data_IF_772866158311
#
_entry.id   IF_772866158311
#
_cell.length_a   1.000
_cell.length_b   1.000
_cell.length_c   1.000
_cell.angle_alpha   90.00
_cell.angle_beta   90.00
_cell.angle_gamma   90.00
#
_symmetry.space_group_name_H-M   'P 1'
#
loop_
_entity.id
_entity.type
_entity.pdbx_description
1 polymer ?
#
# COMPACT_ATOMS: atom_id res chain seq x y z
N UNK A 1 6.69 -25.46 2.62
CA UNK A 1 5.90 -25.86 1.76
C UNK A 1 6.64 -25.05 0.42
N UNK A 2 6.46 -25.87 -0.68
CA UNK A 2 6.07 -25.12 -1.66
C UNK A 2 5.14 -24.79 -2.41
N UNK A 3 5.34 -23.48 -2.73
CA UNK A 3 3.94 -23.02 -3.15
C UNK A 3 3.65 -23.32 -4.67
N UNK A 4 2.89 -24.52 -5.13
CA UNK A 4 2.46 -25.25 -6.08
C UNK A 4 2.72 -23.95 -7.71
N UNK A 5 2.44 -22.83 -7.32
CA UNK A 5 2.43 -21.55 -8.41
C UNK A 5 3.83 -21.12 -8.65
N UNK A 6 5.32 -21.26 -7.72
CA UNK A 6 6.33 -21.01 -7.96
C UNK A 6 6.87 -20.94 -9.02
N UNK A 7 7.44 -20.02 -10.08
CA UNK A 7 7.88 -20.39 -11.17
C UNK A 7 6.96 -20.62 -12.28
N UNK A 8 5.75 -20.79 -11.88
CA UNK A 8 4.78 -21.03 -13.14
C UNK A 8 3.68 -19.45 -13.77
N UNK A 9 3.74 -18.76 -13.10
CA UNK A 9 3.29 -17.59 -13.85
C UNK A 9 3.92 -16.43 -14.32
N UNK A 10 3.42 -15.27 -14.84
CA UNK A 10 4.40 -14.45 -15.80
C UNK A 10 3.68 -13.07 -15.86
N UNK A 11 4.20 -11.99 -15.71
CA UNK A 11 3.20 -10.85 -15.77
C UNK A 11 3.92 -9.51 -15.06
N UNK A 12 3.00 -8.49 -14.65
CA UNK A 12 4.10 -6.99 -14.70
C UNK A 12 4.34 -7.70 -12.59
N UNK A 13 3.88 -8.83 -11.99
CA UNK A 13 4.16 -9.22 -10.67
C UNK A 13 5.60 -10.01 -10.77
N UNK A 14 6.17 -10.29 -12.11
CA UNK A 14 7.16 -10.92 -12.01
C UNK A 14 6.55 -12.60 -12.45
N UNK A 15 7.54 -13.72 -11.70
CA UNK A 15 7.37 -15.07 -12.18
C UNK A 15 7.50 -15.74 -10.96
N UNK A 16 7.73 -15.08 -9.57
CA UNK A 16 7.25 -15.85 -8.49
C UNK A 16 8.51 -17.44 -8.11
N UNK A 17 9.65 -17.03 -9.06
CA UNK A 17 10.95 -18.46 -8.79
C UNK A 17 10.97 -17.89 -7.36
N UNK A 18 11.59 -16.85 -6.88
CA UNK A 18 12.21 -16.48 -5.49
C UNK A 18 13.41 -15.27 -5.85
N UNK A 19 13.84 -15.37 -7.52
CA UNK A 19 14.84 -14.75 -8.23
C UNK A 19 14.41 -13.46 -8.47
N UNK A 20 14.57 -11.92 -7.90
CA UNK A 20 13.73 -10.46 -8.37
C UNK A 20 15.06 -10.08 -9.59
N UNK A 21 16.24 -11.17 -9.68
CA UNK A 21 16.31 -10.55 -10.80
C UNK A 21 16.03 -10.98 -12.29
N UNK A 22 15.25 -11.24 -12.30
CA UNK A 22 14.76 -11.86 -13.37
C UNK A 22 13.43 -11.41 -13.43
N UNK A 23 12.70 -10.56 -12.46
CA UNK A 23 11.18 -10.17 -12.43
C UNK A 23 10.85 -9.41 -13.55
N UNK A 24 11.97 -8.42 -14.21
CA UNK A 24 11.48 -7.96 -15.40
C UNK A 24 11.89 -8.82 -16.91
N UNK A 25 11.21 -9.95 -16.87
CA UNK A 25 10.54 -10.74 -18.28
C UNK A 25 9.52 -10.37 -18.68
N UNK A 26 9.93 -9.69 -20.36
CA UNK A 26 8.61 -9.56 -21.20
C UNK A 26 7.74 -10.38 -21.58
N UNK A 27 6.83 -9.93 -22.36
CA UNK A 27 5.98 -10.96 -22.70
C UNK A 27 6.72 -11.98 -24.01
N UNK A 28 7.32 -11.44 -24.16
CA UNK A 28 8.51 -12.28 -25.34
C UNK A 28 9.34 -13.14 -24.85
N UNK A 29 9.73 -13.55 -23.22
CA UNK A 29 10.35 -14.00 -22.29
C UNK A 29 11.83 -13.24 -22.65
N UNK A 30 12.19 -12.07 -23.08
CA UNK A 30 13.41 -11.57 -22.88
C UNK A 30 13.96 -10.82 -21.29
N UNK A 31 14.41 -10.98 -20.76
CA UNK A 31 14.61 -10.02 -19.42
C UNK A 31 15.62 -8.92 -20.29
N UNK A 32 14.74 -8.07 -18.97
CA UNK A 32 14.96 -6.12 -19.44
C UNK A 32 15.64 -5.69 -18.14
N UNK A 33 16.53 -4.36 -18.47
CA UNK A 33 16.71 -3.76 -17.19
C UNK A 33 16.05 -2.58 -16.91
N UNK A 34 14.92 -2.18 -18.12
CA UNK A 34 14.08 -0.39 -18.61
C UNK A 34 12.83 -1.28 -17.84
N UNK A 35 12.57 -0.67 -17.07
CA UNK A 35 11.65 -0.86 -16.36
C UNK A 35 9.89 -0.23 -16.99
N UNK A 36 10.36 0.56 -17.79
CA UNK A 36 8.92 1.09 -19.30
C UNK A 36 9.02 0.41 -20.18
N UNK A 37 10.36 -0.75 -20.80
CA UNK A 37 10.04 -1.39 -22.02
C UNK A 37 9.52 -2.92 -20.94
N UNK A 38 9.99 -3.23 -19.94
CA UNK A 38 9.33 -4.10 -19.41
C UNK A 38 7.82 -4.00 -18.88
N UNK A 39 6.95 -2.61 -18.65
CA UNK A 39 5.65 -2.29 -18.26
C UNK A 39 4.85 -2.62 -19.60
N UNK A 40 5.28 -2.31 -20.40
CA UNK A 40 4.97 -1.23 -22.01
C UNK A 40 4.79 -2.60 -22.79
N UNK A 41 5.78 -3.78 -22.38
CA UNK A 41 6.01 -5.43 -22.99
C UNK A 41 4.26 -6.02 -22.69
N UNK A 42 3.59 -5.95 -21.45
CA UNK A 42 2.57 -6.43 -20.76
C UNK A 42 1.21 -5.92 -21.04
N UNK A 43 1.23 -4.67 -21.75
CA UNK A 43 -0.24 -4.04 -22.39
C UNK A 43 -0.81 -5.07 -23.04
N UNK A 44 -2.42 -5.23 -22.39
CA UNK A 44 -3.70 -5.88 -22.41
C UNK A 44 -3.94 -5.99 -24.08
N UNK A 45 -4.25 -4.32 -24.71
CA UNK A 45 -4.45 -3.98 -25.78
C UNK A 45 -3.36 -3.59 -26.41
N UNK A 46 -2.99 -3.88 -27.78
CA UNK A 46 -1.88 -3.33 -28.62
C UNK A 46 -1.96 -1.69 -28.83
N UNK A 47 -3.68 -0.93 -29.19
CA UNK A 47 -4.01 -0.08 -29.42
C UNK A 47 -3.47 1.22 -28.56
N UNK A 48 -2.81 0.38 -27.04
CA UNK A 48 -2.77 1.07 -25.78
C UNK A 48 -1.17 1.98 -26.39
N UNK A 49 -1.18 3.43 -25.81
CA UNK A 49 0.05 4.19 -26.33
C UNK A 49 1.24 3.28 -25.39
N UNK A 50 2.19 3.27 -25.51
CA UNK A 50 3.31 2.95 -24.57
C UNK A 50 3.41 4.23 -23.64
N UNK A 51 3.70 3.58 -22.24
CA UNK A 51 4.09 4.93 -21.05
C UNK A 51 5.24 5.29 -21.40
N UNK A 52 5.89 6.36 -20.88
CA UNK A 52 7.50 7.06 -20.97
C UNK A 52 7.61 6.83 -19.45
N UNK A 53 8.78 7.29 -18.95
CA UNK A 53 9.45 7.38 -17.67
C UNK A 53 8.49 9.15 -17.11
N UNK A 54 7.82 8.65 -16.15
CA UNK A 54 7.43 10.25 -15.30
C UNK A 54 8.03 10.65 -14.77
N UNK A 55 8.69 12.26 -14.83
CA UNK A 55 9.38 12.90 -13.99
C UNK A 55 8.98 12.54 -12.89
N UNK A 56 9.89 13.01 -11.41
CA UNK A 56 9.26 13.00 -10.43
C UNK A 56 8.50 14.10 -10.07
N UNK A 57 7.02 13.98 -9.59
CA UNK A 57 5.96 14.70 -9.60
C UNK A 57 6.16 15.90 -8.68
N UNK A 58 6.60 15.72 -7.52
CA UNK A 58 7.58 16.68 -6.61
C UNK A 58 8.15 18.15 -7.41
N UNK A 59 8.94 17.87 -8.40
CA UNK A 59 9.30 18.74 -9.29
C UNK A 59 8.69 19.27 -10.37
N UNK A 60 7.27 19.06 -10.69
CA UNK A 60 6.62 19.39 -11.38
C UNK A 60 5.88 20.43 -10.98
N UNK A 61 5.45 19.64 -9.17
CA UNK A 61 4.51 20.62 -8.53
C UNK A 61 5.38 21.05 -7.49
N UNK A 62 5.98 21.76 -7.63
CA UNK A 62 6.99 21.97 -6.33
C UNK A 62 6.59 22.67 -4.91
N UNK A 63 5.49 23.13 -5.20
CA UNK A 63 4.38 24.02 -4.15
C UNK A 63 3.96 23.13 -3.10
N UNK A 64 3.92 22.19 -3.82
CA UNK A 64 3.37 21.46 -2.94
C UNK A 64 4.52 20.12 -2.22
N UNK A 65 5.49 20.08 -2.46
CA UNK A 65 6.93 19.35 -1.88
C UNK A 65 6.79 19.36 -0.37
N UNK A 66 6.67 20.48 -0.10
CA UNK A 66 7.10 21.02 1.61
C UNK A 66 5.83 20.53 1.95
N UNK A 67 4.80 20.16 1.52
CA UNK A 67 3.45 19.87 2.07
C UNK A 67 3.66 18.52 2.71
N UNK A 68 4.08 17.89 1.35
CA UNK A 68 4.29 16.28 0.97
C UNK A 68 5.12 15.55 2.43
N UNK A 69 6.49 16.31 2.17
CA UNK A 69 7.05 15.84 2.75
C UNK A 69 6.76 16.03 4.32
N UNK A 70 6.52 17.06 4.60
CA UNK A 70 5.76 17.40 6.00
C UNK A 70 4.76 16.33 6.49
N UNK A 71 4.09 16.32 5.46
CA UNK A 71 2.82 15.30 5.94
C UNK A 71 2.97 13.50 6.08
N UNK A 72 3.88 13.22 5.06
CA UNK A 72 4.74 11.77 5.39
C UNK A 72 5.41 11.32 6.03
N UNK A 73 5.94 12.29 6.59
CA UNK A 73 6.96 12.32 8.03
C UNK A 73 6.44 11.53 9.36
N UNK A 74 5.14 11.43 9.13
CA UNK A 74 4.81 10.39 10.29
C UNK A 74 5.40 9.24 9.80
N UNK A 75 5.65 8.59 8.95
CA UNK A 75 6.08 7.20 8.40
C UNK A 75 7.80 7.30 9.28
N UNK A 76 8.03 8.15 9.18
CA UNK A 76 9.35 7.90 9.92
C UNK A 76 9.47 8.59 11.47
N UNK A 77 8.22 9.07 11.99
CA UNK A 77 7.81 9.48 13.39
C UNK A 77 8.15 8.59 14.11
N UNK A 78 8.70 8.97 15.45
CA UNK A 78 8.82 8.12 16.69
C UNK A 78 6.75 7.41 16.61
N UNK A 79 5.77 7.92 16.05
CA UNK A 79 4.29 7.18 16.03
C UNK A 79 4.54 5.82 15.56
N UNK A 80 5.52 5.52 14.34
CA UNK A 80 6.32 4.19 14.15
C UNK A 80 7.47 3.56 14.75
N UNK A 81 7.47 4.35 15.62
CA UNK A 81 9.24 3.77 15.63
C UNK A 81 9.50 2.01 16.22
N UNK A 82 8.03 1.35 16.41
CA UNK A 82 8.09 -0.01 17.03
C UNK A 82 8.16 -1.19 15.98
N UNK A 83 8.29 0.28 14.56
CA UNK A 83 7.78 -0.58 13.32
C UNK A 83 8.81 -0.32 12.43
N UNK A 84 9.94 0.49 12.61
CA UNK A 84 11.15 1.11 11.91
C UNK A 84 12.73 -0.25 11.30
N UNK A 85 12.41 -0.99 12.92
CA UNK A 85 13.23 -2.11 12.61
C UNK A 85 12.69 -3.52 12.22
N UNK A 86 11.14 -3.55 12.18
CA UNK A 86 10.66 -4.83 10.84
C UNK A 86 10.54 -4.31 9.70
N UNK A 87 10.05 -3.34 9.08
CA UNK A 87 9.62 -3.01 7.74
C UNK A 87 10.29 -1.52 7.82
N UNK A 88 11.50 -1.65 6.52
CA UNK A 88 11.60 -0.07 6.56
C UNK A 88 11.00 0.71 5.75
N UNK A 89 10.78 2.08 6.32
CA UNK A 89 10.15 3.35 6.29
C UNK A 89 10.53 4.13 4.89
N UNK A 90 11.45 4.37 4.65
CA UNK A 90 12.08 4.63 3.06
C UNK A 90 11.66 4.42 2.42
N UNK A 91 10.93 3.39 1.78
CA UNK A 91 10.44 3.27 0.22
C UNK A 91 9.11 3.60 0.33
N UNK A 92 8.50 3.60 1.70
CA UNK A 92 7.35 4.34 2.53
C UNK A 92 6.97 5.27 1.71
N UNK A 93 7.64 6.05 2.92
CA UNK A 93 7.98 7.36 2.63
C UNK A 93 8.54 7.96 1.23
N UNK A 94 9.17 7.92 0.83
CA UNK A 94 8.81 8.39 -1.23
C UNK A 94 7.94 8.01 -1.72
N UNK A 95 7.63 6.91 -1.61
CA UNK A 95 6.09 6.63 -2.25
C UNK A 95 5.10 7.55 -1.69
N UNK A 96 4.86 8.07 -0.75
CA UNK A 96 4.10 8.94 -0.09
C UNK A 96 3.75 10.30 -0.28
N UNK A 97 5.50 11.04 -0.44
CA UNK A 97 5.78 12.20 -0.81
C UNK A 97 5.21 12.17 -2.54
N UNK A 98 5.95 11.10 -3.43
CA UNK A 98 5.89 11.32 -4.63
C UNK A 98 3.97 11.20 -4.80
N UNK A 99 3.34 10.36 -4.01
CA UNK A 99 1.81 10.38 -4.77
C UNK A 99 1.38 11.57 -4.16
N UNK A 100 1.52 11.79 -2.84
CA UNK A 100 1.47 13.67 -2.45
C UNK A 100 1.45 14.66 -3.39
N UNK A 101 2.32 14.43 -3.64
CA UNK A 101 2.70 15.37 -4.96
C UNK A 101 1.94 15.64 -6.36
N UNK A 102 1.58 14.27 -7.08
CA UNK A 102 0.72 13.91 -7.42
C UNK A 102 -0.51 13.64 -7.65
N UNK A 103 -1.39 14.04 -6.74
CA UNK A 103 -2.38 13.87 -5.99
C UNK A 103 -3.18 15.64 -6.45
N UNK A 104 -2.70 16.32 -7.70
CA UNK A 104 -3.02 17.65 -7.59
C UNK A 104 -5.02 18.40 -8.35
N UNK A 105 -5.73 17.27 -8.37
CA UNK A 105 -6.48 17.75 -8.56
C UNK A 105 -7.29 17.58 -7.99
N UNK A 106 -7.84 17.64 -6.31
CA UNK A 106 -8.00 17.74 -5.61
C UNK A 106 -8.34 15.98 -4.84
N UNK A 107 -8.12 16.12 -3.65
CA UNK A 107 -7.93 14.70 -2.85
C UNK A 107 -7.00 14.37 -2.28
N UNK A 108 -5.97 15.56 -1.79
CA UNK A 108 -4.82 14.92 -1.57
C UNK A 108 -4.58 14.38 -0.24
N UNK A 109 -5.77 14.31 0.92
CA UNK A 109 -6.26 13.90 2.23
C UNK A 109 -5.95 12.34 2.00
N UNK A 110 -6.75 11.95 0.86
CA UNK A 110 -6.92 10.14 -0.05
C UNK A 110 -5.46 9.43 -0.07
N UNK A 111 -4.76 10.54 -1.28
CA UNK A 111 -3.88 10.08 -1.01
C UNK A 111 -2.42 9.51 -0.28
N UNK A 112 -2.53 11.12 0.85
CA UNK A 112 -2.31 10.64 1.70
C UNK A 112 -2.17 9.83 2.91
N UNK A 113 -2.97 9.75 3.07
CA UNK A 113 -4.13 8.32 3.65
C UNK A 113 -3.79 6.85 3.33
N UNK A 114 -4.27 7.07 2.51
CA UNK A 114 -3.72 5.58 1.55
C UNK A 114 -2.01 5.23 1.64
N UNK A 115 -1.41 6.32 1.37
CA UNK A 115 -0.21 6.20 1.55
C UNK A 115 0.58 5.65 2.72
N UNK A 116 0.31 6.48 3.57
CA UNK A 116 0.21 6.23 4.99
C UNK A 116 -0.03 4.82 5.68
N UNK A 117 -1.38 4.17 5.53
CA UNK A 117 -2.01 3.03 5.48
C UNK A 117 -1.40 1.88 4.74
N UNK A 118 -1.03 1.76 3.77
CA UNK A 118 -0.07 0.81 3.35
C UNK A 118 1.40 0.35 4.32
N UNK A 119 1.69 1.46 4.77
CA UNK A 119 2.92 1.39 5.28
C UNK A 119 2.48 0.79 7.40
N UNK A 120 1.14 1.15 7.69
CA UNK A 120 0.79 0.71 8.73
C UNK A 120 0.22 -0.93 8.53
N UNK A 121 -0.15 -1.16 7.55
CA UNK A 121 -0.81 -2.75 7.24
C UNK A 121 0.39 -3.45 7.03
N UNK A 122 1.68 -2.82 6.58
CA UNK A 122 3.00 -3.24 6.23
C UNK A 122 3.38 -3.91 7.84
N UNK A 123 3.16 -2.78 8.61
CA UNK A 123 3.78 -3.08 10.00
C UNK A 123 2.98 -3.72 10.50
N UNK A 124 1.42 -3.90 10.34
CA UNK A 124 0.33 -5.17 10.81
C UNK A 124 0.78 -6.46 10.81
N UNK A 125 1.34 -6.96 9.10
CA UNK A 125 2.02 -8.11 8.98
C UNK A 125 2.66 -8.18 9.46
N UNK A 126 3.94 -7.24 9.74
CA UNK A 126 5.23 -7.70 10.67
C UNK A 126 4.87 -8.06 11.80
N UNK A 127 3.88 -7.66 12.96
CA UNK A 127 3.75 -8.36 13.86
C UNK A 127 3.69 -6.79 14.25
N UNK A 128 3.78 -5.43 14.31
CA UNK A 128 3.25 -4.30 14.91
C UNK A 128 2.05 -3.52 14.49
N UNK A 129 1.70 -3.82 15.57
CA UNK A 129 0.03 -2.62 15.67
C UNK A 129 0.22 -1.26 16.13
N UNK A 130 0.16 -0.37 14.85
CA UNK A 130 0.57 1.11 15.02
C UNK A 130 -0.73 1.67 15.33
N UNK A 131 -1.48 2.83 16.15
CA UNK A 131 -2.70 3.70 16.15
C UNK A 131 -2.27 4.47 15.87
N UNK A 132 -2.10 4.95 14.72
CA UNK A 132 -1.51 6.55 13.33
C UNK A 132 -2.70 7.56 13.74
N UNK A 133 -3.57 7.06 12.84
CA UNK A 133 -4.86 8.05 12.61
C UNK A 133 -5.33 8.84 13.88
N UNK A 134 -5.23 10.22 13.98
CA UNK A 134 -6.19 11.41 14.87
C UNK A 134 -7.01 12.04 14.22
N UNK A 135 -7.83 13.04 15.16
CA UNK A 135 -9.04 13.88 14.56
C UNK A 135 -8.09 15.19 13.30
N UNK A 136 -7.14 15.06 13.47
CA UNK A 136 -6.93 16.07 12.72
C UNK A 136 -6.33 15.39 11.51
N UNK A 137 -5.83 14.13 11.58
CA UNK A 137 -5.20 13.27 10.33
C UNK A 137 -5.87 11.95 10.65
N UNK A 138 -6.72 11.44 8.81
CA UNK A 138 -7.04 10.44 8.71
C UNK A 138 -8.00 9.68 9.51
N UNK A 139 -9.27 10.69 9.52
CA UNK A 139 -10.27 9.85 10.62
C UNK A 139 -11.66 9.46 9.97
N UNK A 140 -12.41 8.64 9.84
CA UNK A 140 -13.59 8.03 9.19
C UNK A 140 -13.86 6.98 10.27
N UNK A 141 -14.62 7.33 11.30
CA UNK A 141 -15.25 5.74 12.13
C UNK A 141 -16.41 5.98 13.36
N UNK A 142 -16.54 7.06 13.57
CA UNK A 142 -18.04 7.66 13.89
C UNK A 142 -18.75 7.70 13.35
N UNK A 143 -19.23 7.78 12.20
CA UNK A 143 -20.09 8.00 11.23
C UNK A 143 -21.49 6.89 11.08
N UNK A 144 -21.09 5.56 11.69
CA UNK A 144 -21.66 4.27 11.27
C UNK A 144 -22.48 4.34 12.82
N UNK A 145 -22.20 5.11 13.70
CA UNK A 145 -22.23 5.43 15.08
C UNK A 145 -23.65 5.75 15.20
N UNK A 146 -25.14 5.23 15.63
CA UNK A 146 -25.93 5.72 15.92
C UNK A 146 -26.15 6.96 16.65
N UNK A 147 -26.93 7.71 17.30
CA UNK A 147 -26.46 9.39 18.26
C UNK A 147 -26.35 8.71 19.68
N UNK A 148 -27.09 7.18 19.79
CA UNK A 148 -27.07 6.76 21.26
C UNK A 148 -26.42 5.38 21.47
N UNK A 149 -25.92 5.08 20.24
CA UNK A 149 -25.00 3.99 20.07
C UNK A 149 -23.45 4.35 20.09
N UNK A 150 -22.93 3.41 20.70
CA UNK A 150 -21.23 2.87 20.40
C UNK A 150 -20.61 1.50 19.96
N UNK A 151 -21.36 0.89 18.96
CA UNK A 151 -20.68 -0.70 18.31
C UNK A 151 -19.58 -0.36 17.38
N UNK A 152 -19.94 0.72 16.49
CA UNK A 152 -18.84 0.21 15.63
C UNK A 152 -17.75 1.53 16.42
N UNK A 153 -16.25 0.33 16.31
CA UNK A 153 -15.07 1.24 16.76
C UNK A 153 -13.52 1.15 15.84
N UNK A 154 -13.01 1.92 16.00
CA UNK A 154 -12.04 2.16 15.31
C UNK A 154 -11.02 1.03 15.75
N UNK A 155 -10.82 0.01 15.38
CA UNK A 155 -9.53 -1.13 15.35
C UNK A 155 -8.22 -0.74 14.55
N UNK A 156 -7.18 -0.36 14.99
CA UNK A 156 -6.08 0.09 14.12
C UNK A 156 -5.37 -0.96 13.20
N UNK A 157 -5.58 -2.11 13.91
CA UNK A 157 -4.82 -3.00 12.68
C UNK A 157 -5.99 -4.46 12.56
N UNK A 158 -7.04 -3.86 12.58
CA UNK A 158 -8.02 -4.75 12.50
C UNK A 158 -8.96 -5.37 14.02
N UNK A 159 -10.23 -5.73 13.48
CA UNK A 159 -10.79 -7.07 14.31
C UNK A 159 -9.98 -8.80 14.35
N UNK A 160 -9.97 -8.71 15.82
CA UNK A 160 -9.40 -10.82 15.87
C UNK A 160 -10.77 -11.27 15.79
N UNK A 161 -10.69 -12.04 14.74
CA UNK A 161 -11.59 -12.96 13.69
C UNK A 161 -13.11 -13.18 15.06
N UNK A 162 -14.21 -11.97 14.16
CA UNK A 162 -15.23 -11.77 14.84
C UNK A 162 -16.67 -13.00 14.08
N UNK A 163 -17.27 -13.22 15.02
CA UNK A 163 -18.73 -13.72 14.30
C UNK A 163 -19.11 -12.98 13.15
N UNK A 164 -19.71 -13.84 12.15
CA UNK A 164 -20.51 -13.33 10.99
C UNK A 164 -21.66 -14.03 10.86
N UNK A 165 -22.23 -13.49 10.04
CA UNK A 165 -23.74 -14.78 9.84
C UNK A 165 -23.13 -15.25 8.63
N UNK A 166 -21.68 -15.30 7.64
CA UNK A 166 -20.97 -16.33 7.00
C UNK A 166 -19.91 -17.32 7.91
N UNK A 167 -19.34 -17.07 8.88
CA UNK A 167 -19.22 -17.21 10.08
C UNK A 167 -19.44 -17.09 11.48
N UNK A 168 -20.69 -18.27 11.43
CA UNK A 168 -21.04 -18.10 13.09
C UNK A 168 -20.50 -18.93 13.85
N UNK A 169 -18.82 -19.69 13.45
CA UNK A 169 -18.34 -20.38 15.01
C UNK A 169 -17.30 -19.05 14.92
N UNK A 170 -17.24 -18.01 14.38
CA UNK A 170 -15.81 -17.22 14.89
C UNK A 170 -14.47 -17.91 14.75
N UNK A 171 -14.40 -19.57 13.85
CA UNK A 171 -13.03 -19.76 13.81
C UNK A 171 -12.48 -18.95 12.42
N UNK A 172 -11.21 -18.33 12.76
CA UNK A 172 -10.69 -18.09 11.55
C UNK A 172 -9.51 -18.98 11.37
N UNK A 173 -9.06 -19.57 9.87
CA UNK A 173 -7.49 -19.81 9.74
C UNK A 173 -6.95 -18.82 9.23
N UNK A 174 -5.86 -19.47 8.89
CA UNK A 174 -4.29 -17.87 7.87
C UNK A 174 -4.66 -17.32 6.72
N UNK A 175 -6.06 -17.80 6.04
CA UNK A 175 -6.74 -17.19 4.86
C UNK A 175 -7.38 -16.43 5.02
N UNK A 176 -8.26 -16.06 6.16
CA UNK A 176 -9.06 -14.95 6.42
C UNK A 176 -8.17 -14.01 7.53
N UNK A 177 -7.55 -13.44 7.15
CA UNK A 177 -7.01 -11.76 7.07
C UNK A 177 -7.61 -11.24 8.01
N UNK A 178 -7.16 -10.54 9.28
CA UNK A 178 -7.38 -9.23 9.61
C UNK A 178 -8.03 -8.43 8.88
N UNK A 179 -9.50 -8.57 8.89
CA UNK A 179 -10.29 -7.01 8.08
C UNK A 179 -9.38 -5.72 8.57
N UNK A 180 -8.74 -5.19 8.12
CA UNK A 180 -8.85 -3.23 8.16
C UNK A 180 -9.35 -2.42 7.80
#
# INVERSE_FOLDING_TARGET
MVSIQQGQVCGLCGNYDGNSKNDFTTRSHETVTDVVKFGNSWKAKFSCVDANTTGDPCSSNPYREAWSQKQCSIISSVTFQECHWKVDPHPYYDSCVRDSCACDTGGDCDCLCTAVAAYAKACTEAGACVRWRTPKLCIFCDYYNVPDGCEWHYKPCGANCMKTCRNPSGNCSSLITAVE
#
